data_IF_137705237747
#
_entry.id   IF_137705237747
#
_cell.length_a   1.000
_cell.length_b   1.000
_cell.length_c   1.000
_cell.angle_alpha   90.00
_cell.angle_beta   90.00
_cell.angle_gamma   90.00
#
_symmetry.space_group_name_H-M   'P 1'
#
loop_
_entity.id
_entity.type
_entity.pdbx_description
1 polymer ?
#
# COMPACT_ATOMS: atom_id res chain seq x y z
N UNK A 1 17.81 19.21 -9.65
CA UNK A 1 16.58 18.91 -9.60
C UNK A 1 15.60 17.54 -9.77
N UNK A 2 16.32 16.69 -11.06
CA UNK A 2 15.97 15.49 -11.29
C UNK A 2 16.08 14.74 -10.11
N UNK A 3 17.66 14.26 -10.09
CA UNK A 3 17.95 13.66 -9.18
C UNK A 3 17.51 13.56 -7.78
N UNK A 4 16.62 14.75 -7.09
CA UNK A 4 16.04 14.47 -6.18
C UNK A 4 14.77 14.34 -6.24
N UNK A 5 13.53 14.52 -7.16
CA UNK A 5 12.87 13.72 -7.64
C UNK A 5 12.42 12.10 -7.85
N UNK A 6 13.98 11.31 -8.03
CA UNK A 6 14.03 10.49 -8.69
C UNK A 6 14.49 9.19 -7.15
N UNK A 7 14.72 10.39 -6.65
CA UNK A 7 15.18 9.38 -5.00
C UNK A 7 14.09 10.17 -4.16
N UNK A 8 13.42 10.84 -4.12
CA UNK A 8 11.74 10.96 -3.69
C UNK A 8 11.03 9.98 -4.40
N UNK A 9 10.74 9.67 -5.00
CA UNK A 9 9.88 8.71 -5.92
C UNK A 9 10.54 6.98 -5.46
N UNK A 10 11.77 7.21 -5.16
CA UNK A 10 12.31 5.94 -4.30
C UNK A 10 11.51 5.97 -3.33
N UNK A 11 12.07 6.82 -2.20
CA UNK A 11 11.34 7.17 -0.80
C UNK A 11 10.06 6.57 -0.83
N UNK A 12 9.32 6.97 -1.31
CA UNK A 12 7.86 7.23 -0.87
C UNK A 12 7.51 6.05 -1.53
N UNK A 13 7.86 5.08 -2.68
CA UNK A 13 7.50 3.61 -3.25
C UNK A 13 7.95 2.95 -1.98
N UNK A 14 9.26 3.40 -1.38
CA UNK A 14 9.45 2.27 -0.66
C UNK A 14 8.47 3.06 1.07
N UNK A 15 8.18 3.75 1.42
CA UNK A 15 7.54 3.99 2.48
C UNK A 15 6.29 3.37 2.14
N UNK A 16 5.38 3.69 1.00
CA UNK A 16 4.30 2.91 0.56
C UNK A 16 4.05 1.65 0.86
N UNK A 17 5.17 0.81 0.31
CA UNK A 17 5.49 -1.00 0.14
C UNK A 17 5.71 -0.92 1.69
N UNK A 18 5.98 -0.27 2.79
CA UNK A 18 6.58 -1.16 4.26
C UNK A 18 4.86 -0.56 4.82
N UNK A 19 4.00 0.52 4.54
CA UNK A 19 2.88 0.60 5.01
C UNK A 19 1.87 -0.50 4.63
N UNK A 20 1.74 -0.77 3.05
CA UNK A 20 1.49 -1.79 2.50
C UNK A 20 1.33 -3.31 3.63
N UNK A 21 2.41 -3.60 3.60
CA UNK A 21 3.16 -4.80 4.31
C UNK A 21 2.53 -4.70 5.77
N UNK A 22 2.94 -3.91 6.14
CA UNK A 22 2.49 -3.70 7.48
C UNK A 22 0.66 -4.05 7.62
N UNK A 23 -0.15 -3.38 7.14
CA UNK A 23 -1.37 -3.32 7.03
C UNK A 23 -1.80 -4.71 7.04
N UNK A 24 -1.33 -5.52 5.70
CA UNK A 24 -1.00 -7.28 5.56
C UNK A 24 -1.08 -8.26 6.20
N UNK A 25 -0.13 -7.78 7.51
CA UNK A 25 0.29 -8.24 8.14
C UNK A 25 -1.29 -7.89 9.56
N UNK A 26 -1.05 -6.77 9.69
CA UNK A 26 -2.21 -6.90 10.43
C UNK A 26 -3.54 -7.38 10.10
N UNK A 27 -4.48 -7.51 8.64
CA UNK A 27 -5.04 -8.35 8.61
C UNK A 27 -5.06 -9.79 9.01
N UNK A 28 -3.76 -10.16 8.28
CA UNK A 28 -3.56 -11.57 8.71
C UNK A 28 -3.87 -11.93 10.13
N UNK A 29 -3.14 -11.07 11.48
CA UNK A 29 -3.39 -11.61 12.41
C UNK A 29 -4.98 -11.24 12.69
N UNK A 30 -5.78 -10.85 12.22
CA UNK A 30 -6.99 -11.08 12.35
C UNK A 30 -8.08 -11.67 11.62
N UNK A 31 -7.77 -12.25 10.48
CA UNK A 31 -7.64 -13.59 9.99
C UNK A 31 -7.61 -14.84 10.34
N UNK A 32 -6.71 -14.56 10.96
CA UNK A 32 -5.98 -16.06 11.96
C UNK A 32 -7.06 -15.75 13.01
N UNK A 33 -7.23 -14.74 13.79
CA UNK A 33 -8.07 -14.91 15.01
C UNK A 33 -9.69 -15.56 14.90
N UNK A 34 -10.11 -14.93 13.40
CA UNK A 34 -11.45 -15.25 13.31
C UNK A 34 -11.44 -16.85 12.37
N UNK A 35 -10.30 -17.65 12.13
CA UNK A 35 -10.36 -19.27 11.56
C UNK A 35 -10.26 -19.69 12.95
N UNK A 36 -9.30 -19.23 14.05
CA UNK A 36 -9.23 -19.85 15.12
C UNK A 36 -10.67 -19.74 15.91
N UNK A 37 -11.46 -18.55 15.84
CA UNK A 37 -12.49 -18.58 16.66
C UNK A 37 -13.54 -19.38 16.02
N UNK A 38 -13.14 -19.94 14.64
CA UNK A 38 -14.31 -21.19 14.21
C UNK A 38 -14.11 -22.75 14.41
N UNK A 39 -13.10 -22.87 15.54
CA UNK A 39 -12.86 -24.15 16.47
C UNK A 39 -12.44 -25.55 15.01
N UNK A 40 -12.40 -24.68 14.00
CA UNK A 40 -11.91 -25.59 12.65
C UNK A 40 -10.67 -26.90 12.82
N UNK A 41 -10.62 -27.28 12.65
CA UNK A 41 -9.66 -29.16 12.99
C UNK A 41 -9.16 -29.13 11.62
N UNK A 42 -8.13 -30.52 11.67
CA UNK A 42 -7.62 -31.51 10.89
C UNK A 42 -8.10 -31.06 9.21
N UNK A 43 -8.05 -31.09 8.41
CA UNK A 43 -8.04 -31.11 6.79
C UNK A 43 -8.59 -29.13 6.72
N UNK A 44 -9.52 -29.28 7.24
CA UNK A 44 -10.72 -27.90 7.01
C UNK A 44 -9.63 -26.59 8.10
N UNK A 45 -9.26 -26.72 8.70
CA UNK A 45 -8.03 -26.20 9.46
C UNK A 45 -6.53 -25.65 8.35
N UNK A 46 -6.14 -26.49 8.21
CA UNK A 46 -5.10 -26.50 6.88
C UNK A 46 -5.42 -26.12 5.81
N UNK A 47 -6.50 -26.30 5.06
CA UNK A 47 -7.18 -25.32 4.05
C UNK A 47 -7.61 -23.90 4.22
N UNK A 48 -8.25 -23.43 4.96
CA UNK A 48 -8.32 -22.08 5.72
C UNK A 48 -7.03 -21.44 6.33
N UNK A 49 -5.76 -22.15 6.33
CA UNK A 49 -4.80 -21.34 6.65
C UNK A 49 -3.86 -21.02 5.80
N UNK A 50 -4.13 -21.96 4.48
CA UNK A 50 -3.51 -22.79 3.03
C UNK A 50 -3.38 -21.00 2.53
N UNK A 51 -5.15 -21.33 2.37
CA UNK A 51 -5.99 -19.99 1.41
C UNK A 51 -5.45 -18.38 2.15
N UNK A 52 -5.52 -18.24 3.23
CA UNK A 52 -5.44 -17.57 4.06
C UNK A 52 -4.10 -16.90 3.47
N UNK A 53 -2.94 -17.47 3.60
CA UNK A 53 -1.74 -17.29 2.68
C UNK A 53 -1.75 -16.59 1.76
N UNK A 54 -2.31 -17.26 0.86
CA UNK A 54 -2.50 -17.07 -0.71
C UNK A 54 -3.46 -15.84 -0.87
N UNK A 55 -3.84 -15.70 0.04
CA UNK A 55 -4.76 -13.91 0.04
C UNK A 55 -3.67 -13.06 0.23
N UNK A 56 -2.56 -13.20 1.41
CA UNK A 56 -1.88 -12.63 2.26
C UNK A 56 -1.10 -12.23 1.12
N UNK A 57 -0.67 -12.89 0.19
CA UNK A 57 0.51 -13.30 -0.79
C UNK A 57 0.22 -12.00 -1.88
N UNK A 58 -1.21 -12.22 -2.67
CA UNK A 58 -2.10 -11.29 -3.29
C UNK A 58 -2.26 -10.51 -2.77
N UNK A 59 -3.22 -9.41 -1.58
CA UNK A 59 -2.82 -8.30 -1.01
C UNK A 59 -1.32 -7.47 -0.91
N UNK A 60 -0.37 -8.45 -1.12
CA UNK A 60 1.08 -7.83 -0.94
C UNK A 60 1.55 -7.11 -2.12
N UNK A 61 1.46 -8.27 -3.57
CA UNK A 61 1.52 -7.98 -4.92
C UNK A 61 0.72 -7.24 -4.93
N UNK A 62 -0.09 -6.56 -4.86
CA UNK A 62 -1.28 -5.39 -5.10
C UNK A 62 -0.79 -4.26 -4.41
N UNK A 63 -0.63 -4.40 -3.17
CA UNK A 63 -0.02 -3.56 -2.50
C UNK A 63 0.82 -2.69 -3.29
N UNK A 64 2.27 -3.72 -3.85
CA UNK A 64 3.58 -3.53 -3.96
C UNK A 64 3.44 -2.96 -5.24
N UNK A 65 2.38 -2.83 -5.75
CA UNK A 65 2.45 -2.75 -7.81
C UNK A 65 1.49 -1.38 -7.28
N UNK A 66 0.22 -1.01 -6.78
CA UNK A 66 0.08 0.31 -6.37
C UNK A 66 0.91 1.15 -5.95
N UNK A 67 1.43 1.05 -4.80
CA UNK A 67 2.87 1.80 -4.30
C UNK A 67 3.85 1.89 -5.24
N UNK A 68 3.68 1.41 -6.49
CA UNK A 68 4.89 1.68 -7.78
C UNK A 68 4.51 2.40 -8.34
N UNK A 69 2.65 2.37 -8.95
CA UNK A 69 2.09 3.36 -9.84
C UNK A 69 1.88 4.73 -9.41
N UNK A 70 1.59 4.91 -7.84
CA UNK A 70 1.13 5.92 -7.52
C UNK A 70 2.48 6.89 -7.82
N UNK A 71 3.87 6.37 -7.24
CA UNK A 71 4.85 7.13 -6.82
C UNK A 71 6.02 7.48 -7.82
N UNK A 72 5.61 7.09 -9.16
CA UNK A 72 6.55 7.51 -10.78
C UNK A 72 6.66 8.74 -10.18
N UNK A 73 8.11 8.96 -11.33
CA UNK A 73 8.66 10.19 -11.11
C UNK A 73 7.49 11.30 -11.52
N UNK A 74 6.70 10.60 -12.84
CA UNK A 74 5.31 11.69 -13.40
C UNK A 74 4.38 11.36 -12.74
N UNK A 75 3.90 11.25 -11.68
CA UNK A 75 2.95 11.28 -10.77
C UNK A 75 3.68 11.99 -10.06
N UNK A 76 4.66 12.17 -9.37
CA UNK A 76 5.06 13.14 -8.35
C UNK A 76 5.09 14.74 -9.28
N UNK A 77 5.66 14.38 -10.11
CA UNK A 77 5.42 16.11 -10.49
C UNK A 77 4.16 16.20 -10.87
N UNK A 78 3.01 15.60 -11.46
CA UNK A 78 2.03 15.73 -11.45
C UNK A 78 1.19 16.29 -10.22
N UNK A 79 1.62 15.70 -9.13
CA UNK A 79 1.01 16.32 -7.85
C UNK A 79 1.71 17.83 -7.42
N UNK A 80 2.78 18.14 -7.78
CA UNK A 80 3.60 19.24 -7.27
C UNK A 80 2.97 20.64 -8.29
N UNK A 81 3.23 20.31 -9.39
CA UNK A 81 2.14 21.28 -10.22
C UNK A 81 0.73 21.20 -10.03
N UNK A 82 0.24 20.32 -9.58
CA UNK A 82 -1.25 20.42 -8.81
C UNK A 82 -1.21 21.31 -7.34
N UNK A 83 -0.57 20.70 -6.54
CA UNK A 83 -0.36 21.77 -5.36
C UNK A 83 0.05 22.52 -5.65
N UNK A 84 1.14 23.36 -6.31
CA UNK A 84 1.56 24.75 -6.90
C UNK A 84 -0.14 25.83 -7.41
N UNK A 85 -0.57 24.86 -8.22
CA UNK A 85 -1.84 25.59 -8.85
C UNK A 85 -3.13 25.59 -7.89
N UNK A 86 -3.13 25.07 -6.64
CA UNK A 86 -4.18 25.04 -5.30
C UNK A 86 -3.92 26.01 -4.52
N UNK A 87 -2.14 26.11 -4.23
CA UNK A 87 -1.57 27.42 -3.17
C UNK A 87 -1.77 28.55 -3.84
N UNK A 88 -1.64 28.41 -5.24
CA UNK A 88 -1.73 29.88 -5.99
C UNK A 88 -2.92 30.25 -6.37
N UNK A 89 -4.12 29.45 -6.19
CA UNK A 89 -5.37 29.60 -6.26
C UNK A 89 -6.24 30.17 -4.76
N UNK A 90 -5.75 29.92 -3.61
CA UNK A 90 -5.78 29.95 -2.65
C UNK A 90 -5.42 31.55 -1.71
N UNK A 91 -4.87 31.82 -2.54
CA UNK A 91 -3.78 32.68 -2.30
C UNK A 91 -3.97 34.11 -2.84
N UNK A 92 -5.03 34.23 -4.07
CA UNK A 92 -5.70 35.13 -4.41
C UNK A 92 -6.93 35.75 -3.70
N UNK A 93 -7.23 36.47 -3.21
CA UNK A 93 -8.18 37.20 -2.69
C UNK A 93 -9.16 37.57 -3.88
N UNK A 94 -10.28 37.52 -4.08
CA UNK A 94 -10.88 38.05 -4.96
C UNK A 94 -10.47 39.51 -4.79
#
# INVERSE_FOLDING_TARGET
MTDNIIRRSKTETRKAKLRAASEAIKWRAEELAKIDALGLDGDALAAAKSGLGAEMARRLKAGASRAKSQNTVTKLIEREIRDEKERDSATRPD
#
